data_IF_170519654638
#
_entry.id   IF_170519654638
#
_cell.length_a   1.000
_cell.length_b   1.000
_cell.length_c   1.000
_cell.angle_alpha   90.00
_cell.angle_beta   90.00
_cell.angle_gamma   90.00
#
_symmetry.space_group_name_H-M   'P 1'
#
loop_
_entity.id
_entity.type
_entity.pdbx_description
1 polymer ?
#
# COMPACT_ATOMS: atom_id res chain seq x y z
N UNK A 1 -12.42 11.35 -8.27
CA UNK A 1 -10.98 11.74 -8.35
C UNK A 1 -10.13 11.14 -9.02
N UNK A 2 -9.15 11.31 -10.15
CA UNK A 2 -8.43 11.28 -11.30
C UNK A 2 -6.99 11.24 -10.81
N UNK A 3 -6.35 10.14 -10.18
CA UNK A 3 -5.08 10.23 -9.54
C UNK A 3 -3.90 9.73 -10.50
N UNK A 4 -2.54 10.37 -10.51
CA UNK A 4 -1.65 10.10 -11.33
C UNK A 4 -0.05 9.91 -10.44
N UNK A 5 1.01 9.03 -11.14
CA UNK A 5 2.18 8.89 -10.94
C UNK A 5 2.64 10.03 -11.28
N UNK A 6 3.66 10.59 -10.91
CA UNK A 6 4.89 11.72 -11.22
C UNK A 6 6.18 11.27 -11.17
N UNK A 7 7.15 11.19 -12.13
CA UNK A 7 8.73 11.07 -11.84
C UNK A 7 9.29 12.27 -12.13
N UNK A 8 9.32 13.42 -11.49
CA UNK A 8 10.62 14.39 -11.32
C UNK A 8 12.11 14.17 -11.33
N UNK A 9 12.66 15.07 -12.09
CA UNK A 9 14.17 15.14 -11.86
C UNK A 9 14.19 16.57 -11.11
N UNK A 10 14.98 16.31 -9.97
CA UNK A 10 15.34 17.63 -9.03
C UNK A 10 16.74 17.97 -9.31
N UNK A 11 17.40 19.16 -9.09
CA UNK A 11 18.49 19.32 -8.58
C UNK A 11 18.99 19.32 -7.36
N UNK A 12 19.87 19.51 -6.84
CA UNK A 12 20.62 19.48 -5.79
C UNK A 12 20.19 20.68 -4.70
N UNK A 13 19.60 22.08 -5.11
CA UNK A 13 19.05 23.10 -5.08
C UNK A 13 17.33 22.70 -4.48
N UNK A 14 17.39 21.93 -5.02
CA UNK A 14 15.78 21.62 -4.82
C UNK A 14 14.75 22.16 -6.03
N UNK A 15 15.31 22.81 -7.23
CA UNK A 15 14.89 22.90 -8.38
C UNK A 15 13.84 21.73 -9.25
N UNK A 16 12.80 21.56 -9.53
CA UNK A 16 12.41 20.92 -10.43
C UNK A 16 12.75 20.75 -12.10
N UNK A 17 13.92 20.14 -12.01
CA UNK A 17 14.43 20.56 -13.74
C UNK A 17 13.89 20.06 -14.90
N UNK A 18 12.41 18.56 -14.04
CA UNK A 18 11.49 17.80 -15.44
C UNK A 18 10.33 16.95 -14.45
N UNK A 19 9.40 17.04 -15.03
CA UNK A 19 8.22 16.76 -14.64
C UNK A 19 7.57 15.68 -16.17
N UNK A 20 7.66 14.80 -14.83
CA UNK A 20 6.80 13.65 -16.29
C UNK A 20 5.56 12.42 -16.19
N UNK A 21 4.69 12.48 -16.35
CA UNK A 21 3.60 11.56 -16.14
C UNK A 21 4.22 9.87 -16.74
N UNK A 22 4.12 9.31 -15.61
CA UNK A 22 4.17 7.87 -15.84
C UNK A 22 3.11 7.36 -16.22
N UNK A 23 2.15 7.19 -15.17
CA UNK A 23 0.65 6.91 -15.17
C UNK A 23 -0.31 7.68 -14.70
N UNK A 24 -1.67 7.85 -15.21
CA UNK A 24 -2.85 8.65 -14.85
C UNK A 24 -4.04 7.79 -15.06
N UNK A 25 -4.95 8.37 -14.57
CA UNK A 25 -6.35 7.94 -14.50
C UNK A 25 -7.17 6.90 -13.13
N UNK A 26 -5.96 6.88 -12.72
CA UNK A 26 -5.86 5.78 -11.30
C UNK A 26 -6.64 6.92 -10.65
N UNK A 27 -7.92 5.70 -9.93
CA UNK A 27 -8.84 6.03 -9.05
C UNK A 27 -8.67 6.41 -7.51
N UNK A 28 -7.55 5.92 -7.11
CA UNK A 28 -6.84 6.36 -5.89
C UNK A 28 -5.65 5.62 -5.38
N UNK A 29 -4.87 5.85 -6.43
CA UNK A 29 -3.35 5.59 -5.69
C UNK A 29 -2.64 6.06 -4.86
N UNK A 30 -2.09 5.18 -3.78
CA UNK A 30 -1.41 5.60 -2.48
C UNK A 30 0.01 5.36 -2.54
N UNK A 31 0.75 4.46 -1.39
CA UNK A 31 1.86 3.81 -1.95
C UNK A 31 2.72 3.92 -2.86
N UNK A 32 3.96 3.97 -2.63
CA UNK A 32 5.08 3.99 -3.84
C UNK A 32 6.02 3.72 -3.46
N UNK A 33 6.76 2.41 -4.11
CA UNK A 33 8.00 1.69 -3.93
C UNK A 33 8.61 1.37 -4.83
N UNK A 34 10.12 1.67 -5.01
CA UNK A 34 10.83 1.06 -6.49
C UNK A 34 11.41 0.05 -5.39
N UNK A 35 11.70 -0.92 -6.39
CA UNK A 35 12.68 -2.35 -6.20
C UNK A 35 13.10 -2.50 -7.85
N UNK A 36 14.54 -2.41 -7.71
CA UNK A 36 15.15 -2.48 -9.33
C UNK A 36 15.03 -1.42 -10.23
N UNK A 37 14.28 -1.66 -11.46
CA UNK A 37 13.85 -1.50 -12.77
C UNK A 37 12.24 -0.82 -12.47
N UNK A 38 11.59 -1.09 -11.62
CA UNK A 38 9.90 -1.26 -11.01
C UNK A 38 9.75 -0.40 -10.10
N UNK A 39 8.94 0.50 -10.44
CA UNK A 39 8.07 1.08 -9.31
C UNK A 39 6.80 0.21 -8.95
N UNK A 40 6.03 -0.42 -7.87
CA UNK A 40 5.16 -0.70 -7.19
C UNK A 40 4.06 0.69 -6.80
N UNK A 41 2.83 0.62 -6.91
CA UNK A 41 1.72 1.59 -6.21
C UNK A 41 0.81 0.85 -6.35
N UNK A 42 0.24 1.38 -4.94
CA UNK A 42 -0.91 0.96 -4.79
C UNK A 42 -1.69 1.16 -5.42
N UNK A 43 -3.50 0.86 -5.31
CA UNK A 43 -4.66 1.20 -5.75
C UNK A 43 -5.54 0.87 -4.73
N UNK A 44 -6.00 2.01 -3.75
CA UNK A 44 -7.23 1.26 -2.76
C UNK A 44 -8.31 0.96 -3.58
N UNK A 45 -9.23 0.86 -4.71
CA UNK A 45 -9.98 -0.03 -4.71
C UNK A 45 -9.65 -0.06 -6.39
N UNK A 46 -10.70 -0.60 -7.40
CA UNK A 46 -11.08 -0.88 -8.54
C UNK A 46 -12.66 -0.50 -9.00
N UNK A 47 -12.83 0.44 -9.39
CA UNK A 47 -14.81 0.81 -8.80
C UNK A 47 -15.42 0.26 -9.91
N UNK A 48 -15.04 0.00 -11.18
CA UNK A 48 -15.61 -0.81 -12.15
C UNK A 48 -15.26 -2.27 -11.77
N UNK A 49 -14.44 -2.83 -11.17
CA UNK A 49 -14.45 -4.19 -10.54
C UNK A 49 -15.41 -5.05 -10.01
N UNK A 50 -16.27 -6.04 -10.16
CA UNK A 50 -17.18 -6.35 -9.19
C UNK A 50 -16.93 -7.99 -9.08
N UNK A 51 -16.30 -8.02 -7.45
CA UNK A 51 -15.99 -9.06 -6.96
C UNK A 51 -17.39 -10.01 -7.00
N UNK A 52 -17.14 -11.29 -7.26
CA UNK A 52 -18.59 -12.25 -7.40
C UNK A 52 -18.85 -12.15 -5.93
N UNK A 53 -18.42 -11.86 -4.72
CA UNK A 53 -19.08 -12.22 -3.68
C UNK A 53 -19.58 -10.02 -3.04
N UNK A 54 -19.60 -9.43 -3.91
CA UNK A 54 -20.12 -8.23 -3.33
C UNK A 54 -18.62 -7.27 -3.09
N UNK A 55 -17.70 -7.81 -2.69
CA UNK A 55 -16.60 -7.59 -2.21
C UNK A 55 -15.61 -6.41 -2.84
N UNK A 56 -15.07 -5.23 -2.27
CA UNK A 56 -14.65 -4.52 -2.56
C UNK A 56 -13.04 -4.92 -3.48
N UNK A 57 -12.42 -4.90 -4.41
CA UNK A 57 -11.19 -4.94 -4.97
C UNK A 57 -10.39 -3.89 -5.40
N UNK A 58 -8.86 -4.01 -5.00
CA UNK A 58 -8.12 -3.29 -5.29
C UNK A 58 -6.48 -3.66 -5.91
N UNK A 59 -5.44 -2.78 -5.73
CA UNK A 59 -4.51 -3.58 -6.29
C UNK A 59 -3.26 -3.03 -6.25
N UNK A 60 -2.26 -4.35 -6.74
CA UNK A 60 -0.49 -3.15 -6.60
C UNK A 60 -0.51 -2.83 -8.20
N UNK A 61 -0.11 -1.97 -8.69
CA UNK A 61 0.31 -1.47 -10.03
C UNK A 61 1.79 -1.82 -9.56
N UNK A 62 2.35 -1.99 -11.60
CA UNK A 62 3.71 -2.38 -11.32
C UNK A 62 3.99 -1.85 -12.75
N UNK A 63 5.33 -0.64 -12.89
CA UNK A 63 5.35 0.45 -14.02
C UNK A 63 7.21 0.33 -13.78
N UNK A 64 7.47 -0.07 -15.25
CA UNK A 64 8.77 0.23 -15.54
C UNK A 64 9.20 1.27 -15.15
N UNK A 65 10.46 2.01 -14.93
CA UNK A 65 10.91 2.97 -14.54
C UNK A 65 11.38 3.74 -15.76
N UNK A 66 11.42 3.13 -17.05
CA UNK A 66 11.19 3.90 -18.15
C UNK A 66 10.11 4.11 -18.82
N UNK A 67 8.66 3.94 -18.40
CA UNK A 67 8.20 3.82 -18.91
C UNK A 67 7.42 5.09 -18.36
N UNK A 68 6.17 5.98 -19.50
CA UNK A 68 5.50 6.93 -19.77
C UNK A 68 4.08 7.54 -19.86
N UNK A 69 3.54 8.03 -19.97
CA UNK A 69 2.02 8.07 -20.30
C UNK A 69 1.13 7.07 -20.52
N UNK A 70 1.63 6.27 -18.92
CA UNK A 70 0.36 4.81 -19.53
C UNK A 70 -0.95 5.12 -18.74
N UNK A 71 -2.11 5.16 -19.84
CA UNK A 71 -3.27 5.29 -19.46
C UNK A 71 -3.98 4.29 -18.13
N UNK A 72 -4.47 3.90 -17.22
CA UNK A 72 -4.80 2.76 -16.32
C UNK A 72 -6.17 2.68 -16.81
N UNK A 73 -6.72 1.29 -16.89
CA UNK A 73 -8.01 0.93 -17.42
C UNK A 73 -9.07 0.47 -15.73
N UNK A 74 -8.46 0.44 -14.72
CA UNK A 74 -9.03 0.30 -13.72
C UNK A 74 -10.00 -1.43 -14.20
N UNK A 75 -9.63 -2.01 -14.83
CA UNK A 75 -10.50 -3.24 -15.08
C UNK A 75 -9.21 -4.37 -14.60
N UNK A 76 -10.28 -5.37 -14.08
CA UNK A 76 -8.74 -6.99 -13.92
C UNK A 76 -7.61 -6.52 -15.32
N UNK A 77 -7.95 -6.07 -16.62
CA UNK A 77 -7.02 -6.98 -17.94
C UNK A 77 -6.45 -6.07 -17.87
N UNK A 78 -5.91 -4.94 -16.99
CA UNK A 78 -5.07 -3.97 -17.29
C UNK A 78 -3.60 -4.40 -16.88
N UNK A 79 -2.48 -4.65 -17.64
CA UNK A 79 -1.54 -5.21 -18.06
C UNK A 79 -0.27 -4.98 -16.68
N UNK A 80 -0.66 -3.43 -16.24
CA UNK A 80 0.04 -3.40 -15.13
C UNK A 80 0.23 -3.54 -13.84
N UNK A 81 -1.40 -4.65 -13.45
CA UNK A 81 -1.69 -5.25 -12.42
C UNK A 81 -0.38 -6.13 -12.15
N UNK A 82 0.17 -5.59 -10.87
CA UNK A 82 0.91 -6.89 -10.35
C UNK A 82 0.24 -7.74 -9.21
N UNK A 83 -0.43 -7.22 -8.50
CA UNK A 83 -1.43 -8.32 -7.20
C UNK A 83 -2.84 -7.73 -7.39
N UNK A 84 -3.36 -8.01 -6.78
CA UNK A 84 -4.92 -7.82 -6.54
C UNK A 84 -5.35 -8.31 -4.72
N UNK A 85 -5.86 -7.81 -4.46
CA UNK A 85 -6.35 -7.78 -2.89
C UNK A 85 -8.05 -7.77 -2.85
N UNK A 86 -8.76 -8.53 -1.81
CA UNK A 86 -10.20 -8.37 -1.72
C UNK A 86 -10.20 -7.74 -0.32
N UNK A 87 -11.03 -6.87 -0.04
CA UNK A 87 -11.21 -6.03 1.52
C UNK A 87 -12.68 -6.87 1.38
N UNK A 88 -12.58 -7.32 2.93
CA UNK A 88 -13.60 -8.60 3.45
C UNK A 88 -15.05 -7.65 4.26
N UNK A 89 -14.06 -6.29 4.82
CA UNK A 89 -14.85 -5.88 5.71
C UNK A 89 -15.56 -4.81 4.89
N UNK A 90 -17.03 -5.01 5.04
CA UNK A 90 -18.26 -3.94 4.16
C UNK A 90 -18.16 -2.50 4.69
N UNK A 91 -17.77 -2.36 5.76
CA UNK A 91 -17.94 -0.91 5.99
C UNK A 91 -16.68 -0.32 6.15
N UNK A 92 -15.74 -0.83 5.24
CA UNK A 92 -14.55 0.44 4.62
C UNK A 92 -14.52 0.02 3.24
N UNK A 93 -13.90 1.21 2.02
CA UNK A 93 -14.46 0.97 1.21
C UNK A 93 -12.80 1.64 0.76
N UNK A 94 -11.92 0.57 0.96
CA UNK A 94 -10.38 1.25 1.08
C UNK A 94 -9.54 -0.12 1.21
N UNK A 95 -9.22 -0.72 0.34
CA UNK A 95 -8.01 -1.92 0.09
C UNK A 95 -6.80 -2.12 0.47
N UNK A 96 -5.81 -2.03 -1.03
CA UNK A 96 -4.33 -2.03 -0.44
C UNK A 96 -4.16 -0.53 -0.61
N UNK A 97 -2.96 -0.09 0.14
CA UNK A 97 -2.90 1.09 1.05
C UNK A 97 -1.21 1.25 0.94
N UNK A 98 -0.38 1.11 2.13
CA UNK A 98 0.83 1.23 2.99
C UNK A 98 1.68 -0.12 1.68
N UNK A 99 2.71 0.25 1.46
CA UNK A 99 3.31 -0.99 0.76
C UNK A 99 4.92 -0.62 1.36
N UNK A 100 5.77 -1.97 1.33
CA UNK A 100 7.00 -1.67 1.97
C UNK A 100 8.19 -2.98 1.51
N UNK A 101 9.08 -2.93 0.86
CA UNK A 101 9.85 -3.89 1.19
C UNK A 101 10.88 -4.24 2.56
N UNK A 102 10.58 -5.22 2.23
CA UNK A 102 12.23 -5.84 3.22
C UNK A 102 13.32 -6.35 3.32
N UNK A 103 14.20 -6.65 3.77
CA UNK A 103 16.07 -6.17 3.19
C UNK A 103 15.85 -7.66 2.38
N UNK A 104 15.34 -8.91 2.18
CA UNK A 104 15.23 -9.99 1.00
C UNK A 104 14.34 -9.54 0.07
N UNK A 105 13.90 -8.48 -0.11
CA UNK A 105 13.10 -8.25 -1.11
C UNK A 105 12.04 -8.55 -1.89
N UNK A 106 11.18 -9.20 -0.40
CA UNK A 106 9.48 -9.59 0.13
C UNK A 106 9.06 -8.43 -0.09
N UNK A 107 7.65 -8.07 -0.55
CA UNK A 107 7.14 -6.78 -0.92
C UNK A 107 5.60 -6.90 0.10
N UNK A 108 5.33 -6.30 1.02
CA UNK A 108 4.43 -5.95 1.95
C UNK A 108 3.17 -4.73 1.75
N UNK A 109 2.56 -5.43 1.52
CA UNK A 109 0.68 -4.48 1.36
C UNK A 109 -0.09 -5.05 2.30
N UNK A 110 -0.45 -3.32 2.52
CA UNK A 110 -1.72 -3.22 3.80
C UNK A 110 -3.11 -3.40 3.23
N UNK A 111 -3.94 -4.10 3.34
CA UNK A 111 -5.10 -4.06 3.40
C UNK A 111 -6.01 -3.08 4.34
N UNK A 112 -6.05 -1.72 4.18
CA UNK A 112 -6.55 -0.95 4.84
C UNK A 112 -7.58 -1.37 5.77
N UNK A 113 -9.11 -1.63 5.34
CA UNK A 113 -10.44 -1.73 5.42
C UNK A 113 -10.76 -3.42 6.65
N UNK A 114 -9.33 -4.27 5.94
CA UNK A 114 -9.23 -5.37 6.50
C UNK A 114 -8.39 -5.39 8.21
N UNK A 115 -7.28 -3.75 8.20
CA UNK A 115 -6.70 -4.18 8.99
C UNK A 115 -5.58 -4.98 9.18
N UNK A 116 -5.17 -5.56 7.44
CA UNK A 116 -4.15 -7.10 7.37
C UNK A 116 -3.29 -6.82 6.61
N UNK A 117 -2.12 -7.46 6.78
CA UNK A 117 -0.69 -7.05 5.47
C UNK A 117 -0.33 -8.51 4.91
N UNK A 118 -0.53 -8.34 3.64
CA UNK A 118 -0.46 -9.40 2.71
C UNK A 118 1.10 -9.47 2.20
N UNK A 119 1.82 -10.31 1.93
CA UNK A 119 3.15 -10.64 2.20
C UNK A 119 3.33 -11.66 0.36
N UNK A 120 4.31 -10.51 -0.47
CA UNK A 120 4.09 -11.10 -1.79
C UNK A 120 5.66 -11.03 -2.05
N UNK A 121 6.08 -12.73 -2.41
CA UNK A 121 7.65 -13.14 -3.05
C UNK A 121 7.49 -13.15 -4.66
N UNK A 122 8.54 -13.02 -5.29
CA UNK A 122 9.17 -12.90 -6.47
C UNK A 122 9.94 -14.28 -6.84
N UNK A 123 9.61 -14.26 -8.26
CA UNK A 123 10.37 -15.46 -8.88
C UNK A 123 11.75 -14.71 -9.32
N UNK A 124 12.41 -15.28 -9.69
CA UNK A 124 13.98 -14.77 -10.27
C UNK A 124 13.71 -13.93 -11.49
N UNK A 125 12.60 -13.92 -12.61
CA UNK A 125 12.56 -12.87 -13.21
C UNK A 125 11.24 -12.02 -13.03
N UNK A 126 11.53 -11.75 -11.46
CA UNK A 126 10.76 -10.33 -11.09
C UNK A 126 8.90 -10.44 -11.04
N UNK A 127 8.45 -11.89 -11.95
CA UNK A 127 7.54 -11.44 -11.91
C UNK A 127 6.45 -12.31 -10.19
N UNK A 128 5.32 -12.15 -10.00
CA UNK A 128 4.81 -12.98 -9.00
C UNK A 128 4.84 -14.51 -8.60
N UNK A 129 5.46 -14.71 -7.57
CA UNK A 129 5.13 -15.95 -6.92
C UNK A 129 4.06 -16.56 -6.50
N UNK A 130 3.99 -15.40 -4.80
CA UNK A 130 3.08 -16.07 -4.03
C UNK A 130 2.64 -14.44 -3.52
N UNK A 131 1.26 -14.56 -2.96
CA UNK A 131 1.09 -13.69 -2.58
C UNK A 131 0.14 -13.93 -1.03
N UNK A 132 0.40 -14.09 -0.10
CA UNK A 132 -0.13 -14.24 1.05
C UNK A 132 -0.53 -13.75 2.38
N UNK A 133 -1.78 -13.44 3.10
CA UNK A 133 -1.90 -13.06 4.09
C UNK A 133 -1.05 -13.23 5.06
N UNK A 134 -0.34 -12.60 5.41
CA UNK A 134 1.40 -12.23 6.21
C UNK A 134 0.77 -12.14 8.17
N UNK A 135 -0.26 -11.42 8.53
CA UNK A 135 -0.67 -10.92 9.82
C UNK A 135 -1.81 -10.21 9.98
N UNK A 136 -2.82 -10.42 10.75
CA UNK A 136 -4.19 -10.27 10.65
C UNK A 136 -4.66 -10.22 12.02
N UNK A 137 -4.83 -9.10 12.94
CA UNK A 137 -5.36 -9.27 14.26
C UNK A 137 -6.40 -8.15 14.90
N UNK A 138 -7.40 -8.19 14.31
CA UNK A 138 -8.21 -6.28 14.31
C UNK A 138 -8.75 -5.59 15.95
N UNK A 139 -8.41 -6.77 16.64
CA UNK A 139 -7.97 -6.11 18.19
C UNK A 139 -6.61 -5.01 18.67
N UNK A 140 -5.77 -5.88 17.62
CA UNK A 140 -4.43 -4.72 17.93
C UNK A 140 -3.90 -4.27 16.70
N UNK A 141 -4.67 -4.26 15.14
CA UNK A 141 -4.59 -3.11 14.30
C UNK A 141 -5.94 -3.34 13.18
N UNK A 142 -6.80 -1.96 13.19
CA UNK A 142 -7.96 -1.90 12.83
C UNK A 142 -7.58 -1.38 10.87
N UNK A 143 -6.71 -0.60 10.65
CA UNK A 143 -6.17 -0.70 9.45
C UNK A 143 -4.89 -0.44 9.31
N UNK A 144 -4.25 -0.14 8.02
CA UNK A 144 -2.87 -0.27 7.63
C UNK A 144 -2.89 0.96 6.45
N UNK A 145 -2.56 1.86 7.21
CA UNK A 145 -1.47 3.21 6.32
C UNK A 145 -0.27 2.84 5.81
N UNK A 146 0.67 3.94 6.34
CA UNK A 146 2.13 4.17 5.86
C UNK A 146 2.77 2.71 7.33
N UNK A 147 3.62 1.89 6.42
CA UNK A 147 4.22 1.08 7.18
C UNK A 147 5.71 1.05 6.80
N UNK A 148 6.65 1.15 7.61
CA UNK A 148 8.12 0.70 7.75
C UNK A 148 8.80 -0.15 8.92
N UNK A 149 9.86 -0.89 8.02
CA UNK A 149 10.50 -2.18 8.59
C UNK A 149 11.87 -1.39 9.45
N UNK A 150 12.02 -1.95 10.80
CA UNK A 150 13.27 -1.71 11.80
C UNK A 150 14.28 -2.81 11.00
N UNK A 151 15.79 -2.82 12.15
CA UNK A 151 16.98 -3.22 11.69
C UNK A 151 16.55 -4.78 11.56
N UNK A 152 15.73 -4.89 12.97
CA UNK A 152 15.41 -6.68 13.34
C UNK A 152 14.29 -7.24 12.38
N UNK A 153 13.20 -6.28 11.35
CA UNK A 153 12.73 -7.22 10.68
C UNK A 153 11.28 -6.78 11.39
N UNK A 154 11.11 -5.71 12.46
CA UNK A 154 9.65 -5.75 12.94
C UNK A 154 8.78 -4.46 11.81
N UNK A 155 8.14 -4.71 11.60
CA UNK A 155 7.10 -4.05 10.71
C UNK A 155 6.20 -2.97 11.59
N UNK A 156 6.30 -1.79 11.42
CA UNK A 156 5.76 -0.77 12.00
C UNK A 156 4.48 -0.17 11.09
N UNK A 157 3.01 -0.05 11.63
CA UNK A 157 2.12 0.16 11.02
C UNK A 157 1.40 1.44 11.51
N UNK A 158 1.18 2.59 10.80
CA UNK A 158 0.20 3.37 10.96
C UNK A 158 -1.43 3.17 10.82
N UNK A 159 -1.69 2.78 12.40
CA UNK A 159 -3.26 2.42 12.13
C UNK A 159 -4.06 3.58 12.33
N UNK A 160 -4.43 4.08 11.43
CA UNK A 160 -5.59 5.45 11.22
C UNK A 160 -6.76 5.42 11.90
N UNK A 161 -7.45 4.40 11.39
CA UNK A 161 -8.56 4.10 12.54
C UNK A 161 -9.02 4.10 13.84
N UNK A 162 -7.64 3.80 14.49
CA UNK A 162 -7.54 3.17 15.83
C UNK A 162 -6.63 4.45 16.34
N UNK A 163 -6.02 5.31 15.49
CA UNK A 163 -5.00 6.55 16.25
C UNK A 163 -4.07 5.94 16.80
N UNK A 164 -3.24 4.80 16.07
CA UNK A 164 -2.74 4.05 16.83
C UNK A 164 -0.96 3.74 16.08
N UNK A 165 -0.36 3.45 16.41
CA UNK A 165 1.02 2.61 16.15
C UNK A 165 0.92 1.11 16.30
N UNK A 166 0.82 -0.11 15.32
CA UNK A 166 1.53 -1.03 15.54
C UNK A 166 2.46 -1.64 15.00
N UNK A 167 3.01 -2.92 16.01
CA UNK A 167 3.86 -3.69 15.53
C UNK A 167 3.64 -4.98 14.69
N UNK A 168 4.11 -5.55 13.84
CA UNK A 168 3.81 -6.98 13.54
C UNK A 168 5.94 -7.36 13.48
N UNK A 169 5.27 -8.55 14.20
CA UNK A 169 6.97 -9.16 14.24
C UNK A 169 7.01 -10.40 13.08
N UNK A 170 8.10 -10.93 12.59
CA UNK A 170 8.98 -11.41 12.25
C UNK A 170 8.03 -13.22 11.78
N UNK A 171 7.23 -13.11 12.86
CA UNK A 171 6.91 -14.39 13.17
C UNK A 171 4.57 -14.51 12.75
N UNK A 172 4.81 -12.86 12.03
CA UNK A 172 3.13 -12.26 12.12
C UNK A 172 2.66 -12.00 13.22
N UNK A 173 2.89 -11.87 14.62
CA UNK A 173 2.35 -11.49 15.64
C UNK A 173 2.13 -10.18 15.43
N UNK A 174 0.83 -9.60 15.47
CA UNK A 174 0.76 -8.40 15.87
C UNK A 174 0.38 -7.74 17.55
N UNK A 175 1.00 -6.36 17.69
CA UNK A 175 0.63 -6.01 19.28
C UNK A 175 0.58 -4.17 18.83
N UNK A 176 -0.31 -3.61 19.01
CA UNK A 176 -0.51 -2.43 19.47
C UNK A 176 -0.02 -1.40 20.28
N UNK A 177 1.38 -0.70 20.31
CA UNK A 177 2.32 -0.16 20.78
C UNK A 177 2.32 1.30 21.56
N UNK A 178 1.44 1.69 20.90
CA UNK A 178 0.64 3.41 21.27
C UNK A 178 -0.61 3.91 20.52
N UNK A 179 -0.81 4.36 21.40
CA UNK A 179 -2.74 4.63 20.66
C UNK A 179 -2.97 5.91 21.67
N UNK A 180 -3.56 6.52 20.91
CA UNK A 180 -4.32 7.88 21.51
C UNK A 180 -5.50 7.87 21.23
N UNK A 181 -6.58 7.07 21.82
CA UNK A 181 -8.32 6.53 21.40
C UNK A 181 -9.18 7.98 21.05
N UNK A 182 -8.77 8.82 21.51
CA UNK A 182 -9.81 9.95 21.91
C UNK A 182 -9.04 11.05 21.24
N UNK A 183 -7.96 11.35 20.68
CA UNK A 183 -7.29 11.82 20.09
C UNK A 183 -8.29 13.18 19.22
N UNK A 184 -7.91 14.55 19.39
CA UNK A 184 -8.50 15.53 18.42
C UNK A 184 -7.48 16.03 17.73
N UNK A 185 -6.05 15.29 17.89
CA UNK A 185 -4.68 16.20 17.09
C UNK A 185 -4.56 17.08 17.74
N UNK A 186 -4.69 17.81 18.68
CA UNK A 186 -4.51 19.33 19.10
C UNK A 186 -3.18 19.61 20.17
N UNK A 187 -3.05 18.23 20.73
CA UNK A 187 -2.25 17.99 21.72
C UNK A 187 -0.99 17.52 21.62
N UNK A 188 -0.21 17.02 20.62
CA UNK A 188 0.62 16.18 19.66
C UNK A 188 0.56 14.97 19.90
N UNK A 189 -1.42 14.56 20.17
CA UNK A 189 -1.16 12.91 20.44
C UNK A 189 -1.51 12.36 18.83
N UNK A 190 -1.33 10.93 18.59
CA UNK A 190 -1.79 10.13 17.26
C UNK A 190 -3.16 10.64 17.07
N UNK A 191 -3.12 11.28 16.13
CA UNK A 191 -4.61 11.40 14.91
C UNK A 191 -4.42 11.16 13.72
N UNK A 192 -5.28 10.04 13.31
CA UNK A 192 -5.38 9.28 12.07
C UNK A 192 -3.79 9.36 10.97
N UNK A 193 -2.72 8.76 12.24
CA UNK A 193 -1.72 8.40 11.08
C UNK A 193 -1.53 7.84 10.00
N UNK A 194 -0.49 8.44 9.49
CA UNK A 194 -0.65 7.78 8.01
C UNK A 194 1.03 7.70 7.14
#
# INVERSE_FOLDING_TARGET
FKGRVLRLKVADDGTILENKVVAYGMEHPNGIRIKGDYMYVTQSYLHPVKHPSGKLVSCVYRFGLDEENIAITNTLEDRHIFATFVTENPECQYGADGLVFDREGKLYVGNFGDGAVYRITFHEDGSLKENKLFAQDRSQLESTDGMIFDDHGNLYIADFCANAIAMVKPDGTVRRIAQSPDSDGLHGELNQPG
#
